data_IF_733381758561
#
_entry.id   IF_733381758561
#
_cell.length_a   1.000
_cell.length_b   1.000
_cell.length_c   1.000
_cell.angle_alpha   90.00
_cell.angle_beta   90.00
_cell.angle_gamma   90.00
#
_symmetry.space_group_name_H-M   'P 1'
#
loop_
_entity.id
_entity.type
_entity.pdbx_description
1 polymer ?
#
# COMPACT_ATOMS: atom_id res chain seq x y z
N UNK A 1 -28.10 11.09 16.39
CA UNK A 1 -27.52 11.09 15.30
C UNK A 1 -25.85 9.90 15.65
N UNK A 2 -26.25 8.97 14.41
CA UNK A 2 -24.80 8.36 14.47
C UNK A 2 -23.80 8.65 13.78
N UNK A 3 -22.88 8.57 14.38
CA UNK A 3 -21.90 8.99 13.59
C UNK A 3 -21.23 8.21 12.14
N UNK A 4 -21.17 8.25 11.27
CA UNK A 4 -20.49 7.13 10.48
C UNK A 4 -19.26 6.51 10.65
N UNK A 5 -18.91 5.82 11.06
CA UNK A 5 -17.62 5.05 11.25
C UNK A 5 -17.08 4.98 10.20
N UNK A 6 -15.46 5.77 10.08
CA UNK A 6 -14.34 5.89 9.33
C UNK A 6 -13.59 4.65 9.19
N UNK A 7 -13.31 3.75 8.43
CA UNK A 7 -13.59 2.51 8.19
C UNK A 7 -11.98 2.39 6.90
N UNK A 8 -11.35 1.00 7.48
CA UNK A 8 -10.72 0.95 6.52
C UNK A 8 -10.96 -0.29 5.91
N UNK A 9 -11.01 -1.27 4.82
CA UNK A 9 -11.43 -2.01 4.55
C UNK A 9 -10.35 -2.97 3.61
N UNK A 10 -9.76 -4.16 3.59
CA UNK A 10 -8.80 -4.79 3.02
C UNK A 10 -9.56 -5.82 2.38
N UNK A 11 -9.04 -6.12 0.90
CA UNK A 11 -9.48 -7.21 0.19
C UNK A 11 -8.40 -7.72 -0.34
N UNK A 12 -7.65 -8.93 -0.14
CA UNK A 12 -6.69 -9.43 -0.33
C UNK A 12 -7.21 -11.11 -0.55
N UNK A 13 -8.06 -11.49 -1.07
CA UNK A 13 -8.27 -12.83 -1.34
C UNK A 13 -7.79 -13.18 -3.14
N UNK A 14 -7.63 -12.49 -3.87
CA UNK A 14 -7.01 -12.58 -5.00
C UNK A 14 -5.34 -12.35 -4.98
N UNK A 15 -4.76 -12.72 -4.93
CA UNK A 15 -3.11 -13.26 -5.17
C UNK A 15 -2.50 -12.01 -5.68
N UNK A 16 -3.23 -12.05 -6.78
CA UNK A 16 -2.99 -10.80 -8.09
C UNK A 16 -3.28 -9.47 -7.95
N UNK A 17 -3.66 -9.05 -7.11
CA UNK A 17 -4.48 -7.93 -6.76
C UNK A 17 -4.68 -7.76 -4.87
N UNK A 18 -4.42 -6.75 -4.04
CA UNK A 18 -4.73 -6.04 -3.38
C UNK A 18 -5.71 -5.37 -3.23
N UNK A 19 -6.64 -4.53 -2.82
CA UNK A 19 -7.45 -3.67 -2.61
C UNK A 19 -7.62 -3.01 -1.61
N UNK A 20 -7.65 -1.58 -1.19
CA UNK A 20 -7.69 -0.90 0.04
C UNK A 20 -8.57 0.31 0.01
N UNK A 21 -9.97 0.17 0.40
CA UNK A 21 -11.05 1.18 0.50
C UNK A 21 -11.12 1.94 1.64
N UNK A 22 -11.39 3.11 1.67
CA UNK A 22 -11.25 3.98 2.79
C UNK A 22 -12.83 4.40 2.80
N UNK A 23 -13.64 3.89 4.01
CA UNK A 23 -15.09 4.25 3.62
C UNK A 23 -15.67 4.63 5.00
N UNK A 24 -16.78 5.96 5.13
CA UNK A 24 -17.29 6.94 6.15
C UNK A 24 -18.39 6.20 6.10
N UNK A 25 -18.56 4.83 7.39
CA UNK A 25 -20.49 4.48 6.61
C UNK A 25 -20.16 3.35 5.78
N UNK A 26 -20.77 3.66 4.87
CA UNK A 26 -21.16 3.15 3.60
C UNK A 26 -20.90 3.50 2.74
N UNK A 27 -20.25 4.78 2.73
CA UNK A 27 -20.14 5.54 1.38
C UNK A 27 -18.10 5.45 1.19
N UNK A 28 -18.19 5.49 -0.04
CA UNK A 28 -16.78 5.30 -0.04
C UNK A 28 -15.87 6.14 -0.62
N UNK A 29 -14.73 6.67 -0.03
CA UNK A 29 -13.79 8.31 -0.22
C UNK A 29 -12.75 7.85 -0.70
N UNK A 30 -12.17 6.59 -0.62
CA UNK A 30 -10.83 6.17 -1.07
C UNK A 30 -10.27 4.79 -1.39
N UNK A 31 -10.15 4.89 -2.55
CA UNK A 31 -9.53 3.41 -3.01
C UNK A 31 -7.89 3.68 -3.68
N UNK A 32 -7.28 2.03 -3.26
CA UNK A 32 -6.16 1.71 -4.10
C UNK A 32 -6.23 0.72 -4.03
N UNK A 33 -5.69 0.10 -5.16
CA UNK A 33 -5.21 -1.21 -5.59
C UNK A 33 -3.82 -1.75 -6.50
N UNK A 34 -3.10 -2.68 -5.53
CA UNK A 34 -2.11 -3.02 -6.21
C UNK A 34 -2.17 -4.44 -6.64
N UNK A 35 -1.45 -4.30 -7.82
CA UNK A 35 -0.90 -5.47 -8.60
C UNK A 35 -0.14 -6.08 -8.10
N UNK A 36 -0.07 -7.31 -7.90
CA UNK A 36 1.57 -8.15 -7.33
C UNK A 36 2.33 -8.48 -8.21
N UNK A 37 2.20 -7.65 -9.47
CA UNK A 37 3.45 -7.41 -10.38
C UNK A 37 4.31 -6.77 -10.40
N UNK A 38 4.53 -6.14 -9.92
CA UNK A 38 5.20 -4.75 -9.75
C UNK A 38 5.44 -3.87 -8.08
N UNK A 39 6.46 -4.70 -7.76
CA UNK A 39 7.10 -4.03 -6.56
C UNK A 39 7.38 -2.53 -6.69
N UNK A 40 6.55 -1.46 -5.63
CA UNK A 40 7.07 -0.15 -5.40
C UNK A 40 8.71 -0.01 -4.40
N UNK A 41 9.13 0.12 -5.35
CA UNK A 41 11.06 0.43 -4.83
C UNK A 41 11.27 1.83 -4.24
N UNK A 42 10.40 2.71 -4.53
CA UNK A 42 10.79 4.20 -4.36
C UNK A 42 10.23 4.55 -3.32
N UNK A 43 11.00 4.92 -2.32
CA UNK A 43 11.46 5.39 -1.21
C UNK A 43 11.61 4.41 0.10
N UNK A 44 11.81 2.89 -0.56
CA UNK A 44 12.33 2.39 0.05
C UNK A 44 13.60 2.87 0.84
N UNK A 45 13.99 1.99 2.19
CA UNK A 45 15.28 2.36 2.90
C UNK A 45 15.60 0.94 3.39
N UNK A 46 17.26 0.78 2.95
CA UNK A 46 17.69 -0.75 2.70
C UNK A 46 18.77 -0.22 3.66
N UNK A 47 19.25 -1.18 4.56
CA UNK A 47 20.58 -1.64 5.24
C UNK A 47 21.25 -2.30 4.30
N UNK A 48 22.40 -1.13 3.50
CA UNK A 48 22.88 -1.40 2.89
C UNK A 48 24.52 -1.97 3.02
N UNK A 49 25.69 -2.80 2.43
CA UNK A 49 26.63 -3.29 2.97
C UNK A 49 27.29 -2.42 1.66
N UNK A 50 28.73 -2.12 2.31
CA UNK A 50 29.51 -1.21 0.76
C UNK A 50 30.38 -1.99 -0.07
N UNK A 51 30.26 -2.21 -1.29
CA UNK A 51 30.41 -3.05 -2.09
C UNK A 51 32.18 -2.69 -2.83
N UNK A 52 32.23 -1.21 -3.18
CA UNK A 52 33.42 -1.17 -3.47
C UNK A 52 33.41 0.39 -3.70
N UNK A 53 34.78 0.80 -3.39
CA UNK A 53 35.18 2.34 -3.44
C UNK A 53 36.23 2.67 -4.11
N UNK A 54 35.79 3.37 -5.05
CA UNK A 54 36.43 3.97 -6.13
C UNK A 54 37.04 5.14 -5.93
N UNK A 55 38.79 5.43 -6.00
CA UNK A 55 39.49 7.08 -5.71
C UNK A 55 39.28 7.34 -6.96
N UNK A 56 38.42 8.34 -7.25
CA UNK A 56 39.06 9.40 -8.71
C UNK A 56 40.00 10.31 -7.98
#
# INVERSE_FOLDING_TARGET
MRDNMKRMLINATQPEELRVALVDGQRLYDLDIESGAREQKKANIYRGKITRVEPS
#
